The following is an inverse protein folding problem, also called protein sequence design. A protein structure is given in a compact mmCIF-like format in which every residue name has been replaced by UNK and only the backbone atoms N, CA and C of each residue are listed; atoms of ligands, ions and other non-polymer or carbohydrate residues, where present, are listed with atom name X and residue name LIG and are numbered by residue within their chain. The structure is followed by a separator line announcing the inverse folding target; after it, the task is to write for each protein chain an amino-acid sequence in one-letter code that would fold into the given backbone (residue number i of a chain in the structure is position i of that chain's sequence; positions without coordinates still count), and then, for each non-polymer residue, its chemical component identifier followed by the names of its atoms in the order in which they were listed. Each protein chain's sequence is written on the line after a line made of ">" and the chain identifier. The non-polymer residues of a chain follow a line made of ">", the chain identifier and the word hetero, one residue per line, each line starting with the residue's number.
data_IF_298722664922
#
_entry.id   IF_298722664922
#
_cell.length_a   1.000
_cell.length_b   1.000
_cell.length_c   1.000
_cell.angle_alpha   90.00
_cell.angle_beta   90.00
_cell.angle_gamma   90.00
#
_symmetry.space_group_name_H-M   'P 1'
#
loop_
_entity.id
_entity.type
_entity.pdbx_description
1 polymer ?
#
# COMPACT_ATOMS: atom_id res chain seq x y z
N UNK A 1 3.41 10.89 2.95
CA UNK A 1 2.60 9.99 3.43
C UNK A 1 1.75 9.65 2.83
N UNK A 2 1.70 8.70 1.79
CA UNK A 2 -0.16 8.45 1.46
C UNK A 2 -0.47 7.16 2.49
N UNK A 3 -1.70 7.77 3.05
CA UNK A 3 -2.29 6.41 4.26
C UNK A 3 -3.57 6.15 3.28
N UNK A 4 -3.59 5.06 2.91
CA UNK A 4 -4.76 3.88 2.73
C UNK A 4 -5.52 3.33 3.83
N UNK A 5 -6.66 2.90 3.34
CA UNK A 5 -6.73 1.99 5.11
C UNK A 5 -6.33 0.99 5.55
N UNK A 6 -5.80 -0.09 4.53
CA UNK A 6 -5.50 -0.66 5.17
C UNK A 6 -4.07 -0.93 5.30
N UNK A 7 -3.15 0.15 3.98
CA UNK A 7 -2.09 -0.06 3.97
C UNK A 7 -1.04 1.86 4.25
N UNK A 8 -0.15 1.99 4.39
CA UNK A 8 0.48 2.84 5.07
C UNK A 8 1.90 2.94 4.05
N UNK A 9 2.27 3.97 2.45
CA UNK A 9 3.04 3.99 1.62
C UNK A 9 4.36 4.94 1.74
N UNK A 10 5.55 4.77 2.10
CA UNK A 10 5.88 5.50 1.77
C UNK A 10 7.21 5.39 0.91
N UNK A 11 7.64 6.90 -0.21
CA UNK A 11 7.85 6.90 -1.55
C UNK A 11 9.35 6.76 -1.01
N UNK A 12 10.54 6.05 -1.27
CA UNK A 12 12.11 6.64 -1.40
C UNK A 12 12.78 6.89 -2.29
N UNK A 13 12.61 8.19 -2.85
CA UNK A 13 13.92 9.34 -3.61
C UNK A 13 15.24 9.08 -3.45
N UNK A 14 15.77 8.04 -4.39
CA UNK A 14 17.46 7.98 -4.19
C UNK A 14 18.00 8.74 -5.34
N UNK A 15 19.07 9.80 -4.99
CA UNK A 15 20.08 10.50 -6.21
C UNK A 15 20.34 9.57 -7.02
N UNK A 16 20.81 8.01 -6.72
CA UNK A 16 21.97 7.75 -7.30
C UNK A 16 20.99 6.52 -8.43
N UNK A 17 19.56 6.05 -7.83
CA UNK A 17 19.31 4.83 -8.00
C UNK A 17 17.41 5.06 -8.44
N UNK A 18 17.00 4.17 -8.71
CA UNK A 18 15.67 4.00 -9.23
C UNK A 18 15.00 4.20 -7.72
N UNK A 19 13.41 4.82 -7.97
CA UNK A 19 12.80 4.57 -6.88
C UNK A 19 12.07 4.06 -6.46
N UNK A 20 12.19 4.11 -4.54
CA UNK A 20 11.04 2.36 -4.32
C UNK A 20 9.85 3.05 -3.64
N UNK A 21 9.00 2.07 -3.08
CA UNK A 21 8.35 2.14 -2.25
C UNK A 21 8.20 1.10 -1.30
N UNK A 22 8.33 1.37 0.21
CA UNK A 22 8.13 0.74 1.22
C UNK A 22 6.51 0.92 1.50
N UNK A 23 6.03 -0.51 1.91
CA UNK A 23 4.81 -0.53 2.44
C UNK A 23 4.66 -1.35 3.29
N UNK A 24 3.69 -0.58 4.35
CA UNK A 24 3.66 -1.61 5.75
C UNK A 24 2.07 -1.63 5.48
N UNK A 25 1.52 -2.62 6.41
CA UNK A 25 -0.07 -3.19 6.46
C UNK A 25 -0.09 -1.85 7.64
N UNK A 26 -1.37 -0.77 7.20
CA UNK A 26 -1.86 -0.35 8.74
C UNK A 26 -1.97 -0.57 9.78
N UNK A 27 -0.98 -0.36 11.13
CA UNK A 27 -1.87 -0.55 12.41
C UNK A 27 -3.44 -0.70 12.73
N UNK A 28 -3.82 -1.54 13.65
CA UNK A 28 -5.42 -1.66 13.59
C UNK A 28 -6.17 -2.04 12.48
N UNK A 29 -5.94 -1.89 11.38
CA UNK A 29 -7.02 -2.21 10.13
C UNK A 29 -6.90 -4.29 9.65
N UNK A 30 -5.58 -4.68 10.34
CA UNK A 30 -5.33 -5.57 9.90
C UNK A 30 -4.79 -6.78 11.06
N UNK A 31 -5.77 -8.36 10.53
CA UNK A 31 -5.74 -9.07 11.78
C UNK A 31 -4.69 -9.69 12.10
N UNK A 32 -3.77 -10.15 10.77
CA UNK A 32 -2.94 -11.01 10.75
C UNK A 32 -1.68 -10.05 9.90
N UNK A 33 -1.25 -9.37 10.46
CA UNK A 33 -0.05 -8.33 9.20
C UNK A 33 0.80 -9.45 8.29
N UNK A 34 1.48 -9.87 9.11
CA UNK A 34 2.72 -11.08 8.58
C UNK A 34 2.14 -11.88 7.34
N UNK A 35 1.20 -12.45 7.45
CA UNK A 35 0.02 -13.27 6.61
C UNK A 35 -0.53 -12.59 5.24
N UNK A 36 -1.21 -11.05 5.55
CA UNK A 36 -1.51 -10.28 4.41
C UNK A 36 -0.38 -10.02 3.70
N UNK A 37 0.84 -9.99 4.49
CA UNK A 37 2.15 -9.26 3.39
C UNK A 37 2.63 -9.99 2.68
N UNK A 38 3.00 -11.65 3.39
CA UNK A 38 2.71 -13.10 2.43
C UNK A 38 2.29 -13.05 1.57
N UNK A 39 0.48 -13.00 1.47
CA UNK A 39 -0.21 -13.39 0.62
C UNK A 39 -0.04 -12.17 -1.02
N UNK A 40 0.14 -11.29 -0.34
CA UNK A 40 0.38 -9.67 -1.28
C UNK A 40 1.70 -10.08 -1.89
N UNK A 41 2.56 -9.98 -1.32
CA UNK A 41 3.93 -10.42 -2.62
C UNK A 41 3.83 -11.49 -3.29
N UNK A 42 3.30 -12.80 -2.84
CA UNK A 42 2.66 -14.09 -3.71
C UNK A 42 1.99 -13.52 -4.58
N UNK A 43 0.83 -13.11 -3.96
CA UNK A 43 0.09 -12.20 -5.01
C UNK A 43 0.26 -11.70 -6.40
N UNK A 44 1.52 -10.65 -5.96
CA UNK A 44 2.18 -10.03 -7.09
C UNK A 44 3.08 -10.96 -7.96
N UNK A 45 3.78 -11.73 -7.54
CA UNK A 45 4.50 -12.28 -7.84
C UNK A 45 3.78 -13.80 -9.06
N UNK A 46 3.08 -13.91 -8.71
CA UNK A 46 1.89 -14.97 -9.41
C UNK A 46 0.94 -13.67 -10.18
N UNK A 47 1.02 -13.17 -10.63
CA UNK A 47 0.08 -11.89 -11.41
C UNK A 47 0.94 -11.66 -12.44
N UNK A 48 2.19 -11.44 -12.27
CA UNK A 48 3.63 -11.01 -12.94
C UNK A 48 3.69 -12.48 -13.86
N UNK A 49 3.72 -13.52 -13.20
CA UNK A 49 4.72 -14.78 -13.79
C UNK A 49 3.73 -15.05 -14.92
N UNK A 50 2.38 -14.71 -14.59
CA UNK A 50 0.71 -15.72 -15.56
C UNK A 50 0.55 -14.22 -16.48
N UNK A 51 0.44 -13.37 -15.66
CA UNK A 51 0.17 -12.36 -16.93
C UNK A 51 0.76 -11.24 -17.77
N UNK A 52 0.43 -10.40 -18.52
CA UNK A 52 1.19 -9.20 -18.58
C UNK A 52 0.61 -8.09 -17.99
N UNK A 53 0.14 -8.13 -17.08
CA UNK A 53 -0.51 -7.18 -16.28
C UNK A 53 0.97 -6.33 -15.37
N UNK A 54 1.04 -4.96 -15.75
CA UNK A 54 2.43 -4.73 -15.58
C UNK A 54 2.41 -4.83 -13.34
N UNK A 55 2.69 -5.20 -12.65
CA UNK A 55 2.43 -4.81 -11.31
C UNK A 55 4.01 -4.51 -10.86
N UNK A 56 4.35 -3.69 -9.41
CA UNK A 56 5.49 -3.66 -9.25
C UNK A 56 6.73 -4.47 -8.92
N UNK A 57 7.89 -4.59 -9.02
CA UNK A 57 9.07 -5.36 -8.74
C UNK A 57 8.77 -5.52 -7.19
N UNK A 58 8.86 -6.60 -6.60
CA UNK A 58 8.98 -7.08 -4.88
C UNK A 58 10.72 -6.76 -5.26
N UNK A 59 11.47 -5.74 -4.63
CA UNK A 59 12.51 -5.80 -4.58
C UNK A 59 13.05 -6.60 -2.74
N UNK A 60 12.47 -6.46 -1.72
CA UNK A 60 12.51 -7.62 -0.67
C UNK A 60 10.90 -7.73 -0.04
N UNK A 61 10.61 -8.52 1.10
CA UNK A 61 9.75 -8.34 2.39
C UNK A 61 9.76 -8.83 3.17
N UNK A 62 9.67 -8.57 4.25
CA UNK A 62 9.85 -9.36 5.72
C UNK A 62 8.54 -9.27 6.52
N UNK A 63 9.05 -10.11 7.79
CA UNK A 63 7.92 -10.01 9.25
C UNK A 63 8.80 -8.68 9.96
N UNK A 64 7.90 -8.88 10.73
CA UNK A 64 7.90 -7.43 11.76
C UNK A 64 9.10 -7.71 12.32
N UNK A 65 9.84 -8.85 12.63
CA UNK A 65 11.28 -9.42 13.24
C UNK A 65 12.30 -8.78 11.95
N UNK A 66 12.56 -8.72 10.80
CA UNK A 66 13.18 -8.19 9.61
C UNK A 66 13.18 -6.92 9.11
N UNK A 67 12.04 -6.29 10.12
CA UNK A 67 11.85 -4.68 9.94
C UNK A 67 13.17 -3.97 11.16
N UNK A 68 13.52 -2.81 10.54
CA UNK A 68 14.22 -2.16 11.42
C UNK A 68 13.41 -1.81 12.82
N UNK A 69 13.78 -1.97 14.20
CA UNK A 69 13.14 -1.57 14.99
C UNK A 69 11.82 -2.59 15.51
N UNK A 70 11.96 -3.44 15.23
CA UNK A 70 10.61 -4.32 14.84
C UNK A 70 9.50 -3.96 14.58
N UNK A 71 8.96 -3.10 14.05
CA UNK A 71 7.94 -2.58 14.12
C UNK A 71 6.65 -3.03 13.25
N UNK A 72 7.10 -3.32 12.02
CA UNK A 72 5.39 -3.76 11.37
C UNK A 72 6.26 -4.64 10.04
N UNK A 73 5.78 -5.85 10.05
CA UNK A 73 5.67 -6.22 8.91
C UNK A 73 6.02 -5.35 7.34
N UNK A 74 6.81 -5.90 6.21
CA UNK A 74 6.83 -4.81 5.02
C UNK A 74 7.34 -5.26 3.64
N UNK A 75 6.70 -4.39 2.60
CA UNK A 75 6.97 -4.83 1.05
C UNK A 75 8.27 -3.73 0.68
N UNK A 76 9.49 -4.02 0.27
CA UNK A 76 9.92 -3.06 -0.54
C UNK A 76 9.55 -3.65 -2.04
N UNK A 77 9.24 -2.40 -2.65
CA UNK A 77 9.15 -2.57 -4.08
C UNK A 77 9.02 -1.49 -5.28
N UNK A 78 9.31 -1.58 -6.61
CA UNK A 78 9.67 -0.79 -6.92
C UNK A 78 8.63 0.30 -7.41
N UNK A 79 9.00 1.42 -7.71
CA UNK A 79 7.77 2.20 -7.97
C UNK A 79 7.54 2.35 -9.33
N UNK A 80 6.12 2.11 -9.71
CA UNK A 80 5.48 2.58 -11.20
C UNK A 80 5.35 3.99 -11.46
N UNK A 81 6.15 4.76 -12.01
CA UNK A 81 6.14 5.97 -12.62
C UNK A 81 4.60 6.17 -13.06
N UNK A 82 3.64 7.31 -12.98
CA UNK A 82 2.21 7.02 -13.41
C UNK A 82 1.98 8.71 -13.41
N UNK A 83 1.26 9.64 -14.22
CA UNK A 83 0.83 10.62 -13.92
C UNK A 83 -0.75 10.93 -13.25
N UNK A 84 -0.89 9.88 -12.96
CA UNK A 84 -2.43 10.43 -11.90
C UNK A 84 -2.50 8.62 -11.53
N UNK A 85 -3.28 8.37 -9.97
CA UNK A 85 -3.79 7.78 -9.69
C UNK A 85 -5.08 7.50 -9.98
N UNK A 86 -5.57 6.24 -9.36
CA UNK A 86 -7.00 5.65 -10.05
C UNK A 86 -7.93 6.14 -8.73
N UNK A 87 -7.90 7.07 -7.71
CA UNK A 87 -8.85 8.03 -7.60
C UNK A 87 -9.19 8.93 -7.96
N UNK A 88 -8.07 9.45 -8.38
CA UNK A 88 -8.27 10.83 -9.20
C UNK A 88 -8.95 11.16 -10.54
N UNK A 89 -9.06 9.46 -11.04
CA UNK A 89 -9.02 9.51 -12.37
C UNK A 89 -11.13 9.00 -12.08
N UNK A 90 -11.30 8.48 -11.47
CA UNK A 90 -12.61 8.30 -10.76
C UNK A 90 -13.56 9.08 -10.57
N UNK A 91 -12.99 10.10 -9.66
CA UNK A 91 -13.75 11.33 -9.41
C UNK A 91 -14.07 12.01 -10.82
N UNK A 92 -15.09 12.82 -10.10
CA UNK A 92 -16.43 13.88 -11.11
C UNK A 92 -15.47 14.85 -11.46
N UNK A 93 -15.20 15.00 -12.88
CA UNK A 93 -14.56 16.29 -13.20
C UNK A 93 -14.43 17.70 -13.02
N UNK A 94 -13.69 18.43 -12.56
CA UNK A 94 -13.95 20.02 -11.72
C UNK A 94 -14.48 20.00 -10.58
N UNK A 95 -14.33 18.73 -9.93
CA UNK A 95 -15.39 18.88 -8.39
C UNK A 95 -13.74 18.70 -7.54
N UNK A 96 -13.53 19.66 -6.90
CA UNK A 96 -12.35 20.11 -5.46
C UNK A 96 -12.09 19.42 -5.10
N UNK A 97 -11.01 19.11 -4.28
CA UNK A 97 -11.22 17.63 -3.80
C UNK A 97 -11.57 17.93 -2.19
N UNK A 98 -11.20 19.13 -1.62
CA UNK A 98 -12.02 19.56 -0.60
C UNK A 98 -13.99 18.79 -0.94
N UNK A 99 -14.50 19.24 -1.75
CA UNK A 99 -16.17 18.53 -2.28
C UNK A 99 -16.08 17.35 -2.37
N UNK A 100 -14.93 16.21 -2.03
CA UNK A 100 -15.14 14.87 -2.71
C UNK A 100 -15.34 14.55 -1.55
N UNK A 101 -16.76 13.49 -1.53
CA UNK A 101 -17.00 12.51 -0.42
C UNK A 101 -16.07 11.75 -0.07
N UNK A 102 -15.28 11.53 0.93
CA UNK A 102 -14.78 10.34 1.33
C UNK A 102 -15.19 8.96 1.48
N UNK A 103 -14.80 7.72 0.85
CA UNK A 103 -15.48 6.50 1.09
C UNK A 103 -15.34 6.19 2.09
N UNK A 104 -14.52 6.56 2.91
CA UNK A 104 -14.47 6.06 4.57
C UNK A 104 -15.38 6.70 5.54
N UNK A 105 -16.72 6.22 5.72
CA UNK A 105 -17.58 6.82 7.19
C UNK A 105 -17.51 5.68 7.88
N UNK A 106 -16.18 5.31 8.50
CA UNK A 106 -16.08 4.65 9.58
C UNK A 106 -16.76 4.74 10.70
N UNK A 107 -17.69 5.14 11.23
CA UNK A 107 -18.57 4.79 12.47
C UNK A 107 -18.14 3.92 13.20
N UNK A 108 -17.32 3.70 13.96
CA UNK A 108 -16.95 2.41 14.79
C UNK A 108 -18.06 2.52 16.08
N UNK A 109 -18.74 2.01 16.00
CA UNK A 109 -19.82 1.11 17.13
C UNK A 109 -18.90 0.65 17.76
N UNK A 110 -18.36 1.13 19.06
CA UNK A 110 -18.19 0.21 19.81
C UNK A 110 -19.02 -0.55 20.53
N UNK A 111 -19.26 -2.05 20.45
CA UNK A 111 -20.00 -3.21 21.39
C UNK A 111 -18.86 -3.81 21.74
N UNK A 112 -18.48 -3.94 23.15
CA UNK A 112 -18.81 -4.73 24.22
C UNK A 112 -19.77 -5.31 24.29
N UNK A 113 -19.49 -6.66 24.18
CA UNK A 113 -20.14 -7.90 24.67
C UNK A 113 -19.21 -8.99 25.07
#
# INVERSE_FOLDING_TARGET
>A
MERGAYNISLQMKYKNANTAIIRFPQPSATMFPEEKVRNEVATMRYICDQTSIPVPFVHHWGVKKDSPLELSPFIVMAFIEHDTNMYDVLNTPECPNEARGTLYHTKRLYIFA
#
